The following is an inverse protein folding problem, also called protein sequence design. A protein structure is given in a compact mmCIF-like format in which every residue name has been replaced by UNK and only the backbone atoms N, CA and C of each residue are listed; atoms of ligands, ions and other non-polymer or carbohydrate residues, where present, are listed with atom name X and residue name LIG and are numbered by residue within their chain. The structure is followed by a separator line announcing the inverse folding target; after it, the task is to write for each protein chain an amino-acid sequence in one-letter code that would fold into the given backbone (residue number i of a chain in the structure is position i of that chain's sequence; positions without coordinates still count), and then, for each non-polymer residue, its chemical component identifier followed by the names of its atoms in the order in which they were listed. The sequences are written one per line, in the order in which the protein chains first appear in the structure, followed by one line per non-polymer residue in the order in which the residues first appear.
data_IF_078719580543
#
_entry.id   IF_078719580543
#
_cell.length_a   1.000
_cell.length_b   1.000
_cell.length_c   1.000
_cell.angle_alpha   90.00
_cell.angle_beta   90.00
_cell.angle_gamma   90.00
#
_symmetry.space_group_name_H-M   'P 1'
#
loop_
_entity.id
_entity.type
_entity.pdbx_description
1 polymer ?
#
# COMPACT_ATOMS: atom_id res chain seq x y z
N UNK A 1 -15.34 2.03 27.27
CA UNK A 1 -14.42 0.40 27.57
C UNK A 1 -12.88 0.16 27.44
N UNK A 2 -12.37 0.56 27.90
CA UNK A 2 -10.93 0.25 27.21
C UNK A 2 -10.32 -1.10 27.66
N UNK A 3 -10.28 -1.66 26.08
CA UNK A 3 -9.91 -2.67 25.87
C UNK A 3 -8.10 -2.96 25.91
N UNK A 4 -7.81 -3.58 27.62
CA UNK A 4 -6.68 -4.36 27.26
C UNK A 4 -5.82 -5.45 26.11
N UNK A 5 -5.14 -5.30 24.85
CA UNK A 5 -4.42 -5.96 24.24
C UNK A 5 -3.37 -7.30 25.66
N UNK A 6 -3.35 -8.29 25.84
CA UNK A 6 -2.93 -8.65 26.68
C UNK A 6 -1.58 -9.42 25.38
N UNK A 7 -0.54 -8.54 25.78
CA UNK A 7 0.36 -9.15 24.19
C UNK A 7 1.40 -10.29 24.68
N UNK A 8 1.00 -11.27 25.92
CA UNK A 8 2.24 -12.00 26.14
C UNK A 8 2.78 -13.15 26.02
N UNK A 9 1.63 -13.66 24.65
CA UNK A 9 2.14 -15.28 24.13
C UNK A 9 1.79 -15.10 22.92
N UNK A 10 1.67 -14.31 22.12
CA UNK A 10 1.29 -14.59 20.54
C UNK A 10 3.06 -14.13 20.35
N UNK A 11 3.94 -14.95 20.11
CA UNK A 11 4.71 -14.74 18.50
C UNK A 11 4.10 -13.72 17.67
N UNK A 12 4.77 -12.68 17.69
CA UNK A 12 3.90 -11.72 16.19
C UNK A 12 4.80 -12.51 14.93
N UNK A 13 3.52 -13.14 14.15
CA UNK A 13 4.52 -14.18 12.99
C UNK A 13 5.24 -13.56 11.79
N UNK A 14 5.30 -12.11 12.04
CA UNK A 14 5.68 -11.55 10.72
C UNK A 14 6.67 -10.10 11.33
N UNK A 15 7.75 -10.38 11.28
CA UNK A 15 8.86 -9.22 12.34
C UNK A 15 9.73 -9.38 11.15
N UNK A 16 10.26 -7.81 10.68
CA UNK A 16 12.13 -8.29 10.16
C UNK A 16 12.86 -8.17 11.42
N UNK A 17 13.74 -10.04 11.19
CA UNK A 17 14.71 -9.90 12.12
C UNK A 17 16.00 -9.56 11.79
N UNK A 18 16.83 -8.70 12.63
CA UNK A 18 17.95 -8.36 12.27
C UNK A 18 18.64 -8.94 12.61
N UNK A 19 20.02 -9.63 11.98
CA UNK A 19 20.99 -10.39 12.90
C UNK A 19 21.76 -9.26 12.81
N UNK A 20 21.50 -9.40 14.63
CA UNK A 20 22.91 -8.36 15.25
C UNK A 20 23.96 -9.67 15.57
N UNK A 21 25.14 -9.71 14.30
CA UNK A 21 26.62 -10.40 14.88
C UNK A 21 27.18 -8.78 15.42
N UNK A 22 27.21 -9.10 16.59
CA UNK A 22 28.16 -8.26 17.38
C UNK A 22 29.30 -7.96 17.14
N UNK A 23 30.05 -7.60 16.14
CA UNK A 23 31.26 -7.73 16.20
C UNK A 23 31.82 -6.10 16.21
N UNK A 24 32.95 -5.67 17.45
CA UNK A 24 33.08 -4.18 17.12
C UNK A 24 33.94 -3.76 16.07
N UNK A 25 33.25 -3.38 15.34
CA UNK A 25 34.04 -3.04 13.99
C UNK A 25 34.30 -1.21 14.18
N UNK A 26 35.52 -1.05 13.49
CA UNK A 26 35.53 0.45 13.20
C UNK A 26 34.98 1.09 12.35
N UNK A 27 35.14 2.47 12.79
CA UNK A 27 34.23 3.76 11.89
C UNK A 27 34.54 3.49 10.36
N UNK A 28 35.44 3.25 9.85
CA UNK A 28 35.48 3.11 8.75
C UNK A 28 34.64 2.23 7.76
N UNK A 29 34.70 0.84 8.74
CA UNK A 29 33.68 -0.32 8.54
C UNK A 29 32.26 0.10 8.27
N UNK A 30 31.60 1.01 9.35
CA UNK A 30 30.67 1.54 9.02
C UNK A 30 30.39 2.64 7.75
N UNK A 31 31.86 3.34 6.86
CA UNK A 31 30.86 4.06 6.11
C UNK A 31 31.01 3.24 4.37
N UNK A 32 31.39 1.76 4.42
CA UNK A 32 31.41 0.93 3.35
C UNK A 32 30.30 0.29 3.98
N UNK A 33 29.55 -0.20 4.67
CA UNK A 33 28.57 -0.70 4.71
C UNK A 33 27.40 0.43 4.28
N UNK A 34 27.63 0.34 2.74
CA UNK A 34 26.55 0.89 1.98
C UNK A 34 25.41 -0.23 2.50
N UNK A 35 24.44 0.27 2.57
CA UNK A 35 23.29 -0.30 4.11
C UNK A 35 22.47 -1.02 2.91
N UNK A 36 23.05 -2.49 2.21
CA UNK A 36 22.20 -3.08 1.78
C UNK A 36 21.49 -4.28 2.92
N UNK A 37 20.36 -2.98 3.45
CA UNK A 37 19.67 -4.18 4.57
C UNK A 37 19.09 -5.17 3.55
N UNK A 38 19.04 -5.89 3.98
CA UNK A 38 18.65 -7.45 3.18
C UNK A 38 18.20 -7.67 3.89
N UNK A 39 16.66 -7.57 3.64
CA UNK A 39 15.11 -7.89 4.84
C UNK A 39 15.05 -9.59 4.29
N UNK A 40 14.72 -10.59 4.92
CA UNK A 40 14.47 -11.52 4.30
C UNK A 40 13.01 -11.62 5.35
N UNK A 41 11.87 -12.10 4.61
CA UNK A 41 10.64 -12.84 5.58
C UNK A 41 10.59 -14.17 5.85
N UNK A 42 10.20 -14.85 7.32
CA UNK A 42 10.36 -16.09 7.65
C UNK A 42 9.02 -16.30 8.15
N UNK A 43 8.43 -17.40 7.24
CA UNK A 43 6.93 -18.41 7.77
C UNK A 43 7.24 -19.61 8.71
N UNK A 44 7.54 -18.85 9.98
CA UNK A 44 7.74 -20.41 10.94
C UNK A 44 9.52 -20.38 10.45
N UNK A 45 9.67 -21.65 10.31
CA UNK A 45 11.56 -21.44 10.39
C UNK A 45 11.62 -21.52 8.72
N UNK A 46 11.18 -21.31 8.05
CA UNK A 46 10.99 -21.57 6.46
C UNK A 46 11.41 -19.49 5.86
N UNK A 47 12.60 -19.94 5.39
CA UNK A 47 12.62 -18.59 4.87
C UNK A 47 11.99 -18.38 3.76
N UNK A 48 11.19 -17.14 3.42
CA UNK A 48 10.64 -16.90 2.34
C UNK A 48 11.21 -16.55 1.00
N UNK A 49 11.42 -17.19 -0.25
CA UNK A 49 12.07 -16.72 -1.14
C UNK A 49 11.92 -15.03 -1.88
N UNK A 50 13.23 -14.56 -2.20
CA UNK A 50 13.44 -12.97 -2.30
C UNK A 50 12.07 -12.57 -3.05
N UNK A 51 12.01 -13.72 -4.33
CA UNK A 51 10.35 -12.71 -5.30
C UNK A 51 9.24 -12.80 -4.44
N UNK A 52 9.26 -13.92 -3.34
CA UNK A 52 7.90 -14.05 -2.58
C UNK A 52 7.71 -12.58 -1.69
N UNK A 53 8.66 -12.67 -0.97
CA UNK A 53 9.07 -10.89 0.16
C UNK A 53 8.68 -10.12 -0.65
N UNK A 54 9.53 -9.63 -1.85
CA UNK A 54 9.00 -8.44 -2.56
C UNK A 54 7.61 -8.14 -2.79
N UNK A 55 7.17 -9.19 -3.35
CA UNK A 55 5.38 -9.45 -4.01
C UNK A 55 4.72 -8.74 -2.23
N UNK A 56 5.20 -9.52 -1.43
CA UNK A 56 4.88 -9.33 -0.14
C UNK A 56 4.69 -7.97 0.51
N UNK A 57 5.66 -7.38 -0.03
CA UNK A 57 5.92 -5.71 0.95
C UNK A 57 5.37 -5.03 -0.26
N UNK A 58 5.45 -5.69 -1.80
CA UNK A 58 4.65 -4.15 -2.51
C UNK A 58 3.30 -4.31 -2.06
N UNK A 59 2.62 -5.79 -1.82
CA UNK A 59 1.15 -5.42 -1.38
C UNK A 59 0.71 -4.86 -0.16
N UNK A 60 1.56 -4.79 1.17
CA UNK A 60 1.64 -4.47 2.24
C UNK A 60 1.44 -2.96 2.05
N UNK A 61 2.58 -2.27 0.99
CA UNK A 61 2.87 -0.96 0.37
C UNK A 61 1.83 0.04 -0.10
N UNK A 62 1.27 -1.23 -0.97
CA UNK A 62 -0.05 -0.56 -1.71
C UNK A 62 -0.85 -0.33 -0.79
N UNK A 63 -1.03 -1.26 0.15
CA UNK A 63 -2.45 -1.27 1.15
C UNK A 63 -2.14 -0.08 2.22
N UNK A 64 -1.08 0.42 2.58
CA UNK A 64 -0.95 1.45 3.69
C UNK A 64 -1.01 2.58 2.72
N UNK A 65 -0.34 2.94 1.17
CA UNK A 65 -0.39 4.33 0.43
C UNK A 65 -2.10 4.48 0.12
N UNK A 66 -2.57 3.45 -0.35
CA UNK A 66 -4.07 3.92 -0.21
C UNK A 66 -5.25 4.24 0.76
N UNK A 67 -4.64 3.12 1.89
CA UNK A 67 -5.59 3.79 3.25
C UNK A 67 -5.00 4.93 3.73
N UNK A 68 -4.08 5.59 3.61
CA UNK A 68 -3.49 6.88 4.09
C UNK A 68 -4.47 8.04 3.15
N UNK A 69 -4.11 7.34 1.25
CA UNK A 69 -5.34 8.41 0.32
C UNK A 69 -6.50 8.40 1.00
N UNK A 70 -7.58 6.96 1.51
CA UNK A 70 -8.77 7.16 1.80
C UNK A 70 -8.52 7.91 3.07
N UNK A 71 -8.02 8.09 4.25
CA UNK A 71 -8.02 8.25 5.33
C UNK A 71 -7.94 10.62 4.71
N UNK A 72 -7.16 10.83 3.91
CA UNK A 72 -6.76 12.09 3.72
C UNK A 72 -7.79 13.02 2.88
N UNK A 73 -8.35 12.10 1.91
CA UNK A 73 -9.99 12.28 1.56
C UNK A 73 -11.05 12.20 2.29
N UNK A 74 -10.88 11.36 2.98
CA UNK A 74 -12.07 11.71 4.23
C UNK A 74 -12.13 12.54 5.32
N UNK A 75 -10.95 13.15 5.68
CA UNK A 75 -10.34 13.81 6.65
C UNK A 75 -10.88 15.05 5.71
N UNK A 76 -12.13 16.14 5.73
CA UNK A 76 -12.73 16.70 4.77
C UNK A 76 -11.83 17.99 4.29
N UNK A 77 -10.61 18.41 5.14
CA UNK A 77 -9.93 19.50 4.67
C UNK A 77 -9.50 19.39 2.62
N UNK A 78 -9.63 18.25 2.10
CA UNK A 78 -9.21 17.95 0.88
C UNK A 78 -10.47 17.95 -0.02
N UNK A 79 -11.60 17.88 0.50
CA UNK A 79 -13.80 17.69 -0.37
C UNK A 79 -13.94 18.61 0.33
N UNK A 80 -13.58 19.70 1.30
CA UNK A 80 -14.80 20.53 1.62
C UNK A 80 -14.70 21.50 1.41
N UNK A 81 -13.59 22.09 0.30
CA UNK A 81 -13.86 22.91 -0.82
C UNK A 81 -13.17 22.63 -2.05
N UNK A 82 -13.85 22.14 -3.24
CA UNK A 82 -13.85 21.67 -4.45
C UNK A 82 -12.81 22.92 -5.22
N UNK A 83 -11.64 23.49 -4.66
CA UNK A 83 -10.67 24.23 -4.91
C UNK A 83 -10.09 23.32 -6.07
N UNK A 84 -9.70 23.97 -7.65
CA UNK A 84 -9.31 23.37 -8.44
C UNK A 84 -7.47 22.96 -8.34
N UNK A 85 -6.92 23.59 -7.16
CA UNK A 85 -5.83 23.69 -6.22
C UNK A 85 -5.61 21.94 -5.56
N UNK A 86 -7.01 21.82 -4.97
CA UNK A 86 -6.99 20.17 -4.66
C UNK A 86 -7.00 19.23 -5.71
N UNK A 87 -8.15 19.41 -6.66
CA UNK A 87 -8.61 18.33 -8.06
C UNK A 87 -6.88 18.58 -8.19
N UNK A 88 -5.80 19.53 -9.14
CA UNK A 88 -4.65 18.97 -9.17
C UNK A 88 -3.97 18.50 -8.43
N UNK A 89 -3.69 18.28 -6.87
CA UNK A 89 -3.13 18.02 -6.03
C UNK A 89 -3.55 16.33 -5.92
N UNK A 90 -4.89 16.01 -6.33
CA UNK A 90 -5.72 14.54 -6.66
C UNK A 90 -4.91 13.91 -7.64
N UNK A 91 -5.61 14.91 -8.69
CA UNK A 91 -5.04 14.15 -10.42
C UNK A 91 -4.81 13.17 -10.32
N UNK A 92 -3.06 13.11 -10.29
CA UNK A 92 -1.87 12.35 -10.00
C UNK A 92 -2.56 11.16 -9.66
N UNK A 93 -3.15 10.89 -8.58
CA UNK A 93 -3.42 9.56 -7.79
C UNK A 93 -4.34 8.85 -8.32
N UNK A 94 -5.03 9.29 -9.79
CA UNK A 94 -6.36 8.78 -9.81
C UNK A 94 -5.58 7.57 -11.27
N UNK A 95 -4.52 8.07 -11.59
CA UNK A 95 -3.74 6.78 -12.07
C UNK A 95 -3.29 5.40 -11.25
N UNK A 96 -2.62 6.14 -10.33
CA UNK A 96 -2.35 4.98 -9.31
C UNK A 96 -3.27 4.21 -8.55
N UNK A 97 -4.47 4.62 -8.50
CA UNK A 97 -5.52 4.08 -8.05
C UNK A 97 -6.31 3.43 -9.49
N UNK A 98 -5.98 3.39 -10.86
CA UNK A 98 -6.33 2.31 -11.81
C UNK A 98 -5.34 1.64 -12.11
N UNK A 99 -3.96 1.58 -11.02
CA UNK A 99 -2.87 0.52 -11.57
C UNK A 99 -3.15 -0.41 -10.58
N UNK A 100 -3.63 0.13 -9.24
CA UNK A 100 -3.91 -1.06 -8.23
C UNK A 100 -5.03 -2.26 -8.79
N UNK A 101 -5.94 -1.85 -9.47
CA UNK A 101 -6.44 -3.35 -9.77
C UNK A 101 -6.12 -4.01 -10.68
N UNK A 102 -4.33 -3.75 -11.21
CA UNK A 102 -4.02 -4.77 -11.79
C UNK A 102 -3.10 -6.00 -10.44
N UNK A 103 -3.40 -5.56 -9.42
CA UNK A 103 -2.85 -6.52 -8.39
C UNK A 103 -3.78 -7.58 -8.07
N UNK A 104 -4.85 -7.80 -8.58
CA UNK A 104 -5.89 -8.43 -8.39
C UNK A 104 -6.10 -9.15 -6.81
N UNK A 105 -5.47 -8.47 -5.81
CA UNK A 105 -5.17 -8.45 -4.43
C UNK A 105 -6.75 -7.84 -3.75
N UNK A 106 -7.84 -8.41 -3.48
CA UNK A 106 -8.89 -8.12 -2.60
C UNK A 106 -8.75 -6.83 -2.09
N UNK A 107 -8.11 -6.86 -1.29
CA UNK A 107 -7.93 -5.88 0.00
C UNK A 107 -7.47 -4.41 -0.53
N UNK A 108 -6.41 -4.86 -1.94
CA UNK A 108 -6.25 -3.41 -2.81
C UNK A 108 -7.26 -3.17 -3.30
N UNK A 109 -8.32 -3.86 -4.06
CA UNK A 109 -9.00 -3.53 -5.36
C UNK A 109 -10.47 -2.80 -4.47
N UNK A 110 -10.87 -3.38 -2.95
CA UNK A 110 -11.96 -2.58 -2.77
C UNK A 110 -11.37 -1.91 -1.67
N UNK A 111 -10.53 -1.40 -1.20
CA UNK A 111 -9.83 0.09 -1.15
C UNK A 111 -10.04 1.15 -2.42
N UNK A 112 -9.22 0.60 -3.42
CA UNK A 112 -9.58 1.21 -4.51
C UNK A 112 -10.71 1.50 -4.78
N UNK A 113 -11.81 0.44 -4.89
CA UNK A 113 -13.11 0.57 -5.73
C UNK A 113 -13.70 2.19 -4.80
N UNK A 114 -13.61 1.92 -3.25
CA UNK A 114 -14.12 2.86 -1.99
C UNK A 114 -13.27 4.61 -2.42
N UNK A 115 -12.54 4.59 -2.96
CA UNK A 115 -11.69 5.46 -3.22
C UNK A 115 -11.89 6.23 -4.61
N UNK A 116 -12.35 5.74 -5.43
CA UNK A 116 -13.11 5.66 -6.87
C UNK A 116 -14.46 6.38 -6.27
N UNK A 117 -15.23 5.92 -5.37
CA UNK A 117 -16.86 6.15 -4.93
C UNK A 117 -16.47 7.86 -4.38
N UNK A 118 -15.46 7.91 -3.45
CA UNK A 118 -15.23 9.00 -3.18
C UNK A 118 -14.83 10.41 -3.74
N UNK A 119 -13.82 10.03 -4.98
CA UNK A 119 -13.20 11.08 -5.99
C UNK A 119 -14.29 11.27 -7.41
N UNK A 120 -15.18 10.57 -7.47
CA UNK A 120 -16.07 10.32 -8.77
C UNK A 120 -16.67 11.18 -9.02
N UNK A 121 -16.85 12.24 -8.21
CA UNK A 121 -17.73 13.46 -7.91
C UNK A 121 -16.39 14.93 -8.23
N UNK A 122 -15.48 14.60 -8.22
CA UNK A 122 -15.03 15.58 -7.81
C UNK A 122 -14.64 15.83 -9.82
N UNK A 123 -14.97 14.73 -10.45
CA UNK A 123 -15.04 14.99 -11.96
C UNK A 123 -13.39 15.60 -12.53
N UNK A 124 -11.98 14.82 -11.78
CA UNK A 124 -10.84 14.93 -12.14
C UNK A 124 -10.84 14.10 -13.61
N UNK A 125 -9.68 15.50 -14.10
CA UNK A 125 -9.20 15.56 -15.66
C UNK A 125 -8.80 13.82 -16.09
N UNK A 126 -7.88 13.22 -15.24
CA UNK A 126 -7.54 11.94 -15.67
C UNK A 126 -8.34 11.13 -15.48
N UNK A 127 -8.96 11.20 -14.70
CA UNK A 127 -10.10 10.17 -14.24
C UNK A 127 -11.52 10.29 -15.22
N UNK A 128 -11.76 11.41 -16.04
CA UNK A 128 -12.39 11.51 -17.69
C UNK A 128 -11.74 10.58 -18.50
N UNK A 129 -10.15 10.95 -18.22
CA UNK A 129 -9.99 10.39 -19.65
C UNK A 129 -9.71 8.81 -19.68
N UNK A 130 -9.52 8.29 -18.37
CA UNK A 130 -9.15 7.05 -17.84
C UNK A 130 -10.15 6.11 -17.84
N UNK A 131 -11.72 6.99 -17.66
CA UNK A 131 -12.44 5.59 -16.96
C UNK A 131 -13.29 4.55 -18.00
N UNK A 132 -12.98 4.41 -19.34
CA UNK A 132 -12.99 3.60 -19.98
C UNK A 132 -12.04 2.40 -19.23
N UNK A 133 -11.14 2.33 -19.01
CA UNK A 133 -10.09 1.70 -18.47
C UNK A 133 -10.41 1.70 -17.37
N UNK A 134 -10.98 2.11 -16.36
CA UNK A 134 -11.48 1.67 -15.06
C UNK A 134 -12.87 0.41 -15.07
N UNK A 135 -13.87 0.88 -15.71
CA UNK A 135 -14.79 0.14 -16.31
C UNK A 135 -14.57 -1.31 -16.19
N UNK A 136 -13.57 -1.37 -17.66
CA UNK A 136 -13.07 -2.20 -18.27
C UNK A 136 -12.54 -3.35 -17.23
N UNK A 137 -11.80 -2.80 -16.39
CA UNK A 137 -11.10 -3.59 -15.28
C UNK A 137 -11.99 -3.70 -14.11
N UNK A 138 -12.90 -2.90 -13.76
CA UNK A 138 -13.79 -3.62 -13.24
C UNK A 138 -14.79 -4.64 -13.58
N UNK A 139 -15.09 -4.78 -14.48
CA UNK A 139 -15.72 -5.83 -15.12
C UNK A 139 -15.33 -6.77 -15.51
N UNK A 140 -13.72 -6.98 -16.08
CA UNK A 140 -13.17 -7.94 -15.65
C UNK A 140 -12.98 -8.88 -14.44
N UNK A 141 -13.22 -7.61 -13.61
CA UNK A 141 -13.09 -8.68 -11.66
C UNK A 141 -14.10 -9.55 -11.13
N UNK A 142 -15.46 -9.06 -12.63
CA UNK A 142 -16.55 -9.82 -12.29
C UNK A 142 -16.66 -11.07 -12.98
N UNK A 143 -16.20 -11.07 -14.00
CA UNK A 143 -16.03 -12.00 -15.03
C UNK A 143 -14.93 -13.37 -14.50
N UNK A 144 -13.95 -12.50 -13.49
CA UNK A 144 -13.20 -13.68 -12.93
C UNK A 144 -13.69 -14.04 -11.78
N UNK A 145 -15.04 -13.70 -11.16
CA UNK A 145 -15.72 -14.48 -10.24
C UNK A 145 -17.00 -15.30 -10.47
N UNK A 146 -17.23 -15.96 -12.27
CA UNK A 146 -17.95 -16.78 -12.37
C UNK A 146 -16.95 -18.49 -12.68
#
# INVERSE_FOLDING_TARGET
TKIKINDEKEKRDYGAGVQTDHSRKTIQQYKEMNLKVEMYWKKGSQTVNSKKTQEISGRVLATFGLQCLKKAIKTKVVLTEETEENKDRLDPFVVLILQSFKTYHNPIVVTSLTLITQIVHLSLPSFKQNLIKFLNKIFKLFELSQ
#
